data_IF_608016550010
#
_entry.id   IF_608016550010
#
_cell.length_a   1.000
_cell.length_b   1.000
_cell.length_c   1.000
_cell.angle_alpha   90.00
_cell.angle_beta   90.00
_cell.angle_gamma   90.00
#
_symmetry.space_group_name_H-M   'P 1'
#
loop_
_entity.id
_entity.type
_entity.pdbx_description
1 polymer ?
#
# COMPACT_ATOMS: atom_id res chain seq x y z
N UNK A 1 -53.90 -29.03 -0.78
CA UNK A 1 -53.20 -29.31 -1.57
C UNK A 1 -53.52 -30.05 -2.65
N UNK A 2 -53.91 -29.22 -4.05
CA UNK A 2 -54.39 -29.59 -4.89
C UNK A 2 -53.25 -29.72 -6.18
N UNK A 3 -53.17 -31.12 -6.72
CA UNK A 3 -52.07 -31.18 -7.53
C UNK A 3 -52.63 -31.42 -8.52
N UNK A 4 -52.51 -30.72 -10.03
CA UNK A 4 -53.15 -30.75 -11.13
C UNK A 4 -52.14 -31.96 -12.11
N UNK A 5 -52.42 -32.71 -12.65
CA UNK A 5 -51.50 -33.83 -13.49
C UNK A 5 -51.76 -33.19 -15.00
N UNK A 6 -51.03 -32.19 -15.79
CA UNK A 6 -50.86 -31.91 -17.13
C UNK A 6 -49.37 -31.38 -17.54
N UNK A 7 -48.98 -32.24 -18.58
CA UNK A 7 -48.42 -32.20 -19.76
C UNK A 7 -46.44 -31.49 -18.97
N UNK A 8 -45.83 -32.57 -19.66
CA UNK A 8 -44.81 -33.54 -19.55
C UNK A 8 -43.37 -32.35 -20.58
N UNK A 9 -43.51 -31.23 -20.41
CA UNK A 9 -42.15 -30.28 -21.05
C UNK A 9 -40.90 -30.72 -20.54
N UNK A 10 -39.85 -30.82 -20.80
CA UNK A 10 -38.11 -30.87 -20.99
C UNK A 10 -37.93 -29.96 -19.36
N UNK A 11 -38.16 -30.18 -18.40
CA UNK A 11 -37.71 -28.90 -17.72
C UNK A 11 -36.28 -29.36 -17.62
N UNK A 12 -35.59 -28.24 -18.37
CA UNK A 12 -34.26 -28.02 -18.23
C UNK A 12 -34.06 -27.17 -16.65
N UNK A 13 -32.89 -27.56 -15.92
CA UNK A 13 -32.34 -26.91 -14.60
C UNK A 13 -31.41 -26.12 -15.17
N UNK A 14 -30.94 -24.95 -15.16
CA UNK A 14 -29.96 -23.50 -15.33
C UNK A 14 -28.85 -23.85 -14.06
N UNK A 15 -27.66 -24.22 -14.02
CA UNK A 15 -26.79 -23.73 -12.75
C UNK A 15 -25.85 -22.84 -13.21
N UNK A 16 -25.80 -21.79 -11.77
CA UNK A 16 -24.84 -20.96 -11.42
C UNK A 16 -24.06 -20.54 -10.76
N UNK A 17 -22.95 -20.74 -10.93
CA UNK A 17 -22.02 -20.88 -9.50
C UNK A 17 -21.57 -19.43 -9.31
N UNK A 18 -21.78 -19.18 -7.77
CA UNK A 18 -21.17 -17.92 -7.50
C UNK A 18 -19.57 -18.32 -7.27
N UNK A 19 -18.96 -16.63 -7.85
CA UNK A 19 -17.40 -16.19 -7.66
C UNK A 19 -17.25 -16.49 -6.40
N UNK A 20 -17.82 -15.65 -5.71
CA UNK A 20 -17.05 -15.59 -4.24
C UNK A 20 -17.35 -16.40 -3.16
N UNK A 21 -18.32 -17.32 -3.60
CA UNK A 21 -18.57 -18.34 -1.96
C UNK A 21 -18.42 -20.12 -3.13
N UNK A 22 -18.96 -20.34 -4.15
CA UNK A 22 -18.80 -21.17 -4.68
C UNK A 22 -20.33 -21.80 -4.55
N UNK A 23 -21.15 -21.67 -3.79
CA UNK A 23 -22.25 -22.01 -3.83
C UNK A 23 -23.40 -22.12 -5.21
N UNK A 24 -23.55 -22.94 -5.62
CA UNK A 24 -24.36 -23.57 -6.89
C UNK A 24 -25.89 -22.47 -6.63
N UNK A 25 -26.23 -21.55 -7.61
CA UNK A 25 -27.74 -21.31 -7.68
C UNK A 25 -28.63 -21.85 -8.92
N UNK A 26 -29.84 -22.86 -8.12
CA UNK A 26 -30.18 -23.42 -9.35
C UNK A 26 -31.81 -23.14 -9.95
N UNK A 27 -32.50 -22.92 -11.26
CA UNK A 27 -33.51 -22.11 -11.83
C UNK A 27 -34.12 -23.43 -12.68
N UNK A 28 -35.23 -23.73 -12.26
CA UNK A 28 -36.05 -24.73 -13.31
C UNK A 28 -36.54 -23.90 -14.12
N UNK A 29 -36.90 -24.33 -15.26
CA UNK A 29 -36.98 -23.74 -16.44
C UNK A 29 -38.21 -24.89 -17.10
N UNK A 30 -39.32 -24.90 -17.44
CA UNK A 30 -40.32 -25.31 -18.37
C UNK A 30 -40.48 -25.18 -19.79
N UNK A 31 -39.53 -24.00 -20.35
CA UNK A 31 -39.43 -23.76 -21.73
C UNK A 31 -37.85 -23.50 -21.92
N UNK A 32 -37.71 -24.38 -22.67
CA UNK A 32 -36.13 -23.86 -23.38
C UNK A 32 -35.82 -22.72 -24.16
N UNK A 33 -35.39 -21.55 -22.78
CA UNK A 33 -35.70 -20.02 -23.52
C UNK A 33 -33.90 -20.02 -23.65
N UNK A 34 -33.64 -18.68 -24.52
CA UNK A 34 -32.88 -17.96 -25.15
C UNK A 34 -32.12 -17.67 -24.14
N UNK A 35 -30.34 -17.90 -23.79
CA UNK A 35 -29.15 -17.81 -22.83
C UNK A 35 -30.09 -15.89 -22.19
N UNK A 36 -29.71 -15.09 -22.63
CA UNK A 36 -30.63 -13.64 -22.61
C UNK A 36 -32.08 -13.70 -21.65
N UNK A 37 -32.75 -14.38 -21.77
CA UNK A 37 -33.58 -14.91 -20.97
C UNK A 37 -33.50 -15.39 -19.98
N UNK A 38 -32.44 -16.39 -19.59
CA UNK A 38 -32.04 -16.81 -18.49
C UNK A 38 -31.12 -16.36 -17.39
N UNK A 39 -30.25 -15.47 -18.10
CA UNK A 39 -29.85 -14.14 -17.25
C UNK A 39 -30.62 -13.26 -17.04
N UNK A 40 -31.46 -12.91 -17.36
CA UNK A 40 -32.46 -11.69 -16.80
C UNK A 40 -33.06 -12.79 -15.15
N UNK A 41 -33.73 -13.50 -15.46
CA UNK A 41 -34.17 -14.84 -14.64
C UNK A 41 -33.38 -14.59 -13.50
N UNK A 42 -32.10 -15.09 -13.47
CA UNK A 42 -31.28 -14.90 -12.14
C UNK A 42 -30.65 -13.66 -11.75
N UNK A 43 -30.51 -12.35 -12.57
CA UNK A 43 -30.92 -11.26 -11.77
C UNK A 43 -32.13 -10.81 -11.51
N UNK A 44 -33.10 -11.17 -11.93
CA UNK A 44 -34.80 -11.45 -10.88
C UNK A 44 -34.57 -11.88 -9.63
N UNK A 45 -33.94 -13.14 -9.64
CA UNK A 45 -33.43 -13.92 -8.70
C UNK A 45 -32.15 -13.57 -7.21
N UNK A 46 -32.31 -12.74 -8.01
CA UNK A 46 -30.59 -11.45 -6.90
C UNK A 46 -29.66 -11.81 -7.22
N UNK A 47 -29.35 -12.51 -8.32
CA UNK A 47 -27.66 -12.49 -8.68
C UNK A 47 -27.49 -11.40 -9.44
N UNK A 48 -25.76 -11.02 -9.62
CA UNK A 48 -25.38 -10.57 -10.09
C UNK A 48 -24.34 -11.22 -11.26
N UNK A 49 -24.30 -11.38 -12.62
CA UNK A 49 -23.78 -11.72 -13.71
C UNK A 49 -22.33 -11.35 -13.93
N UNK A 50 -22.02 -10.31 -13.80
CA UNK A 50 -20.77 -9.84 -13.73
C UNK A 50 -20.27 -9.09 -13.00
N UNK A 51 -19.45 -9.69 -12.00
CA UNK A 51 -19.26 -10.76 -11.80
C UNK A 51 -20.51 -11.81 -11.07
N UNK A 52 -20.24 -12.94 -11.70
CA UNK A 52 -21.32 -13.70 -11.16
C UNK A 52 -21.21 -13.84 -9.47
N UNK A 53 -22.00 -13.69 -8.84
CA UNK A 53 -21.57 -13.24 -7.59
C UNK A 53 -23.60 -13.67 -7.10
N UNK A 54 -23.77 -14.28 -6.07
CA UNK A 54 -25.15 -14.98 -5.35
C UNK A 54 -25.71 -13.39 -4.47
N UNK A 55 -26.87 -13.38 -4.12
CA UNK A 55 -27.57 -12.50 -3.04
C UNK A 55 -27.02 -12.56 -2.12
N UNK A 56 -26.62 -13.89 -1.59
CA UNK A 56 -25.78 -13.88 -0.08
C UNK A 56 -24.42 -13.10 -0.19
N UNK A 57 -23.53 -12.87 -1.21
CA UNK A 57 -22.45 -12.22 -1.32
C UNK A 57 -22.40 -11.14 -1.55
N UNK A 58 -23.69 -10.28 -2.44
CA UNK A 58 -23.51 -9.16 -2.47
C UNK A 58 -24.09 -8.13 -0.93
N UNK A 59 -24.88 -9.01 -0.52
CA UNK A 59 -25.59 -8.45 0.98
C UNK A 59 -24.55 -8.77 1.93
N UNK A 60 -23.35 -9.43 1.39
CA UNK A 60 -22.28 -10.04 2.74
C UNK A 60 -21.83 -8.21 2.68
N UNK A 61 -21.19 -7.27 3.30
CA UNK A 61 -19.91 -6.53 3.60
C UNK A 61 -19.12 -6.77 3.39
N UNK A 62 -18.21 -6.46 2.31
CA UNK A 62 -16.61 -6.51 1.95
C UNK A 62 -16.00 -6.31 3.47
N UNK A 63 -15.35 -7.87 3.70
CA UNK A 63 -14.78 -7.48 4.98
C UNK A 63 -13.16 -6.79 4.44
N UNK A 64 -13.31 -5.22 4.12
CA UNK A 64 -12.36 -4.84 4.21
C UNK A 64 -11.89 -4.43 5.41
N UNK A 65 -10.84 -4.70 5.74
CA UNK A 65 -10.44 -4.87 7.45
C UNK A 65 -10.44 -3.29 7.88
N UNK A 66 -11.46 -2.75 7.59
CA UNK A 66 -11.58 -1.50 8.26
C UNK A 66 -12.01 -1.91 10.06
N UNK A 67 -10.74 -2.46 10.66
CA UNK A 67 -10.80 -2.47 12.06
C UNK A 67 -10.62 -1.24 12.71
N UNK A 68 -12.21 -0.12 12.89
CA UNK A 68 -11.71 0.84 13.80
C UNK A 68 -11.49 0.52 15.17
N UNK A 69 -10.71 -0.69 15.90
CA UNK A 69 -10.59 -1.12 17.17
C UNK A 69 -10.98 -0.22 17.85
N UNK A 70 -11.00 0.12 18.94
CA UNK A 70 -10.70 1.27 19.94
C UNK A 70 -9.02 0.89 20.38
N UNK A 71 -8.03 1.95 21.09
CA UNK A 71 -7.06 1.70 21.01
C UNK A 71 -7.13 1.07 22.40
N UNK A 72 -6.13 -0.45 22.03
CA UNK A 72 -6.04 -0.88 22.96
C UNK A 72 -5.18 -0.16 24.51
N UNK A 73 -5.35 -0.58 25.62
CA UNK A 73 -5.09 0.10 26.51
C UNK A 73 -3.31 -0.23 26.23
N UNK A 74 -2.85 -1.03 25.70
CA UNK A 74 -1.44 -1.21 25.70
C UNK A 74 -0.83 0.00 24.25
N UNK A 75 -2.34 0.09 23.29
CA UNK A 75 -1.86 0.58 22.03
C UNK A 75 -1.14 2.26 22.71
N UNK A 76 -2.77 2.49 23.73
CA UNK A 76 -2.45 3.84 24.25
C UNK A 76 -0.97 4.53 25.09
N UNK A 77 -1.02 2.96 26.01
CA UNK A 77 0.49 3.39 26.40
C UNK A 77 1.48 3.46 25.45
N UNK A 78 2.05 2.84 24.89
CA UNK A 78 3.04 2.30 23.20
C UNK A 78 3.05 4.20 23.25
N UNK A 79 2.10 4.98 22.27
CA UNK A 79 1.38 6.15 21.92
C UNK A 79 2.24 7.44 22.78
N UNK A 80 1.95 6.85 24.15
CA UNK A 80 2.24 7.81 25.54
C UNK A 80 4.12 7.91 25.40
N UNK A 81 4.46 6.36 25.37
CA UNK A 81 5.88 6.53 25.36
C UNK A 81 6.38 6.92 24.15
N UNK A 82 5.78 6.59 22.95
CA UNK A 82 6.61 7.16 21.82
C UNK A 82 6.75 8.65 21.93
N UNK A 83 5.72 9.40 22.43
CA UNK A 83 5.58 11.05 21.82
C UNK A 83 6.26 11.30 23.26
N UNK A 84 6.98 10.59 24.38
CA UNK A 84 7.79 11.24 25.55
C UNK A 84 9.16 11.22 25.14
N UNK A 85 9.23 9.81 24.65
CA UNK A 85 11.23 10.24 24.02
C UNK A 85 11.02 10.51 22.46
N UNK A 86 9.90 11.29 21.84
CA UNK A 86 10.24 11.95 20.45
C UNK A 86 10.36 13.07 21.42
N UNK A 87 9.63 13.60 22.34
CA UNK A 87 9.75 15.17 22.94
C UNK A 87 11.33 14.96 23.45
N UNK A 88 11.97 14.11 24.44
CA UNK A 88 13.48 14.01 25.25
C UNK A 88 14.93 13.63 24.01
N UNK A 89 14.06 13.76 22.75
CA UNK A 89 15.67 12.84 21.53
C UNK A 89 15.49 12.83 20.31
N UNK A 90 14.09 14.17 19.55
CA UNK A 90 14.25 14.71 18.53
C UNK A 90 14.02 16.52 19.12
N UNK A 91 14.89 16.79 18.17
CA UNK A 91 14.95 18.47 18.29
C UNK A 91 13.97 18.79 17.28
N UNK A 92 12.56 19.55 17.54
CA UNK A 92 11.68 20.17 16.57
C UNK A 92 12.67 21.64 15.92
N UNK A 93 13.27 22.16 16.19
CA UNK A 93 14.29 23.44 15.83
C UNK A 93 15.34 22.70 14.96
N UNK A 94 16.14 21.71 15.25
CA UNK A 94 17.25 21.37 14.33
C UNK A 94 16.92 20.27 13.25
N UNK A 95 15.37 19.93 13.61
CA UNK A 95 15.08 18.65 12.79
C UNK A 95 16.02 17.47 12.86
N UNK A 96 16.79 17.28 14.09
CA UNK A 96 17.74 15.94 14.18
C UNK A 96 17.08 15.56 15.23
N UNK A 97 17.95 13.75 15.30
CA UNK A 97 17.71 13.05 17.16
C UNK A 97 19.19 13.41 17.48
N UNK A 98 19.05 13.10 18.98
CA UNK A 98 19.53 13.12 19.85
C UNK A 98 21.09 11.86 19.32
N UNK A 99 22.40 11.91 19.41
CA UNK A 99 23.13 10.47 19.17
C UNK A 99 22.73 9.10 19.30
N UNK A 100 22.64 9.11 18.75
CA UNK A 100 22.41 7.22 18.57
C UNK A 100 20.66 7.36 18.62
N UNK A 101 20.22 8.03 18.46
CA UNK A 101 18.45 8.21 18.40
C UNK A 101 17.79 7.97 16.87
N UNK A 102 17.13 7.14 16.73
CA UNK A 102 16.43 6.99 15.38
C UNK A 102 15.10 6.92 15.17
N UNK A 103 14.26 6.41 14.28
CA UNK A 103 12.76 6.49 14.57
C UNK A 103 12.39 5.00 14.72
N UNK A 104 13.88 4.21 14.24
CA UNK A 104 13.40 2.43 14.62
C UNK A 104 14.12 2.62 15.94
N UNK A 105 14.94 2.97 16.62
CA UNK A 105 15.12 2.68 18.19
C UNK A 105 14.27 3.47 18.95
N UNK A 106 13.44 4.37 18.98
CA UNK A 106 11.85 5.26 19.42
C UNK A 106 11.18 3.94 19.07
N UNK A 107 10.73 3.60 17.97
CA UNK A 107 10.09 2.09 17.73
C UNK A 107 9.93 0.86 18.97
N UNK A 108 11.17 0.45 18.97
CA UNK A 108 11.95 -0.47 19.83
C UNK A 108 11.46 0.00 21.44
N UNK A 109 11.89 0.63 21.73
CA UNK A 109 11.56 1.35 22.80
C UNK A 109 10.27 1.56 23.59
N UNK A 110 9.06 2.22 22.54
CA UNK A 110 7.58 2.69 22.70
C UNK A 110 6.96 1.32 22.23
N UNK A 111 7.37 0.05 21.57
CA UNK A 111 6.56 -1.01 20.93
C UNK A 111 5.50 0.00 19.95
N UNK A 112 5.44 1.16 19.23
CA UNK A 112 4.73 1.73 18.14
C UNK A 112 5.19 0.80 17.03
N UNK A 113 4.96 1.10 15.74
CA UNK A 113 5.10 0.56 14.44
C UNK A 113 6.20 1.46 14.23
N UNK A 114 7.46 1.38 13.20
CA UNK A 114 8.50 2.82 12.56
C UNK A 114 7.22 3.70 11.66
N UNK A 115 6.67 3.24 10.99
CA UNK A 115 5.89 3.43 10.45
C UNK A 115 5.01 4.87 11.18
N UNK A 116 4.31 4.67 12.54
CA UNK A 116 3.59 5.50 13.10
C UNK A 116 4.69 6.65 13.74
N UNK A 117 5.88 5.84 14.33
CA UNK A 117 6.46 6.82 14.64
C UNK A 117 7.18 7.81 13.44
N UNK A 118 7.81 7.86 12.60
CA UNK A 118 7.78 8.60 11.62
C UNK A 118 6.85 9.31 11.27
N UNK A 119 5.53 9.21 10.93
CA UNK A 119 4.12 9.58 11.00
C UNK A 119 4.28 10.79 11.79
N UNK A 120 4.23 10.73 13.05
CA UNK A 120 3.86 11.09 14.46
C UNK A 120 4.72 12.12 14.24
N UNK A 121 6.39 11.84 14.14
CA UNK A 121 7.18 12.74 14.22
C UNK A 121 7.21 13.67 13.04
N UNK A 122 6.45 13.66 12.19
CA UNK A 122 6.58 14.04 10.96
C UNK A 122 5.26 15.61 11.18
N UNK A 123 4.26 14.67 11.87
CA UNK A 123 3.00 15.81 11.99
C UNK A 123 3.34 16.46 13.55
N UNK A 124 3.89 16.06 14.51
CA UNK A 124 3.69 16.78 15.31
C UNK A 124 5.16 17.45 16.26
N UNK A 125 5.98 16.89 15.59
CA UNK A 125 7.54 17.47 15.56
C UNK A 125 8.64 18.20 14.93
N UNK A 126 7.95 17.93 13.34
CA UNK A 126 8.71 18.06 12.59
C UNK A 126 9.42 17.56 11.38
N UNK A 127 9.94 17.45 10.01
CA UNK A 127 10.35 16.62 9.54
C UNK A 127 11.86 16.45 9.70
N UNK A 128 12.52 15.39 9.31
CA UNK A 128 14.03 14.85 9.90
C UNK A 128 14.93 15.59 8.92
N UNK A 129 15.60 16.78 9.14
CA UNK A 129 16.39 17.17 8.46
C UNK A 129 18.10 16.25 7.96
N UNK A 130 17.93 17.16 6.82
CA UNK A 130 19.73 16.06 6.69
C UNK A 130 20.60 16.49 8.07
N UNK A 131 21.32 15.57 8.47
CA UNK A 131 22.89 16.13 8.80
C UNK A 131 23.94 17.11 8.47
N UNK A 132 23.94 18.63 8.46
CA UNK A 132 25.02 19.02 8.28
C UNK A 132 26.11 18.71 7.53
N UNK A 133 26.67 17.38 8.47
CA UNK A 133 28.30 16.70 7.70
C UNK A 133 27.97 15.84 6.68
N UNK A 134 26.63 15.74 5.93
CA UNK A 134 26.13 14.70 4.85
C UNK A 134 25.73 15.72 3.86
N UNK A 135 25.23 17.12 3.77
CA UNK A 135 25.10 18.39 3.54
C UNK A 135 26.78 18.73 2.92
N UNK A 136 27.88 18.90 3.48
CA UNK A 136 29.51 19.36 3.36
C UNK A 136 29.97 18.17 2.69
N UNK A 137 29.64 17.30 3.23
CA UNK A 137 30.03 15.98 2.40
C UNK A 137 29.41 16.02 1.14
N UNK A 138 28.88 16.20 0.81
CA UNK A 138 27.93 16.56 -1.48
C UNK A 138 28.75 17.85 -1.62
N UNK A 139 28.85 19.18 -0.73
CA UNK A 139 29.80 20.00 -1.07
C UNK A 139 31.32 19.75 -1.59
N UNK A 140 31.77 18.66 -0.69
CA UNK A 140 33.45 18.37 -0.62
C UNK A 140 33.43 17.52 -1.84
N UNK A 141 32.60 16.46 -2.18
CA UNK A 141 32.42 15.67 -3.04
C UNK A 141 32.31 16.39 -4.65
N UNK A 142 31.34 17.70 -4.46
CA UNK A 142 31.00 18.31 -5.69
C UNK A 142 32.35 19.17 -6.22
N UNK A 143 32.94 19.63 -4.92
CA UNK A 143 34.23 20.62 -5.42
C UNK A 143 35.60 19.76 -5.87
N UNK A 144 35.69 18.91 -5.23
CA UNK A 144 36.83 17.54 -5.99
C UNK A 144 36.58 17.07 -6.84
N UNK A 145 34.70 17.02 -7.91
CA UNK A 145 34.59 16.41 -9.20
C UNK A 145 35.00 17.53 -10.02
N UNK A 146 34.80 18.95 -9.45
CA UNK A 146 35.49 19.79 -10.35
C UNK A 146 36.26 20.06 -10.22
N UNK A 147 37.69 20.00 -9.17
CA UNK A 147 39.32 19.74 -9.28
C UNK A 147 39.28 18.82 -9.65
N UNK A 148 38.73 17.59 -10.24
CA UNK A 148 39.55 16.47 -11.38
C UNK A 148 39.12 16.77 -12.50
N UNK A 149 37.99 17.52 -12.86
CA UNK A 149 37.86 18.08 -14.19
C UNK A 149 38.95 18.63 -14.82
N UNK A 150 39.25 19.89 -14.06
CA UNK A 150 40.78 21.22 -13.86
C UNK A 150 41.57 20.31 -14.37
N UNK A 151 41.97 19.51 -13.37
CA UNK A 151 43.47 18.98 -13.73
C UNK A 151 43.51 18.01 -14.49
N UNK A 152 42.25 17.23 -15.39
CA UNK A 152 42.59 16.79 -16.49
C UNK A 152 42.36 17.14 -17.72
N UNK A 153 41.74 18.94 -17.44
CA UNK A 153 42.03 19.35 -19.19
C UNK A 153 43.30 19.76 -18.88
N UNK A 154 44.26 20.15 -17.73
CA UNK A 154 45.44 20.83 -17.75
C UNK A 154 45.89 19.84 -17.98
N UNK A 155 45.89 18.58 -17.59
CA UNK A 155 47.06 17.71 -18.35
C UNK A 155 46.85 17.13 -19.59
N UNK A 156 45.09 17.43 -20.33
CA UNK A 156 45.75 17.01 -21.27
C UNK A 156 46.08 18.06 -22.23
N UNK A 157 46.04 19.21 -22.05
CA UNK A 157 47.11 20.31 -22.60
C UNK A 157 48.66 20.26 -22.60
N UNK A 158 49.09 20.20 -21.45
CA UNK A 158 50.28 19.55 -21.12
C UNK A 158 50.70 18.69 -22.00
N UNK A 159 50.25 17.25 -22.02
CA UNK A 159 50.31 16.46 -22.77
C UNK A 159 50.59 16.37 -24.61
N UNK A 160 49.53 17.47 -25.03
CA UNK A 160 49.37 17.84 -26.42
C UNK A 160 50.85 18.92 -26.58
N UNK A 161 51.14 19.63 -25.62
CA UNK A 161 52.42 20.38 -25.89
C UNK A 161 53.89 19.63 -25.76
N UNK A 162 53.74 18.58 -25.31
CA UNK A 162 55.01 17.71 -24.99
C UNK A 162 54.68 16.48 -26.11
N UNK A 163 53.23 16.25 -26.69
CA UNK A 163 53.28 15.75 -28.21
C UNK A 163 53.94 16.44 -29.32
N UNK A 164 54.00 17.72 -28.99
CA UNK A 164 54.24 18.57 -30.33
C UNK A 164 55.72 18.96 -30.05
N UNK A 165 56.16 19.34 -28.86
CA UNK A 165 57.55 19.52 -28.79
C UNK A 165 58.82 18.36 -29.91
N UNK A 166 57.98 17.16 -29.63
CA UNK A 166 58.78 15.91 -30.01
C UNK A 166 58.57 15.06 -31.58
N UNK A 167 57.32 15.68 -31.90
CA UNK A 167 56.78 15.06 -33.63
C UNK A 167 57.74 16.29 -34.34
#
# INVERSE_FOLDING_TARGET
MVSRPGIGGPTITAHLICSGCRKSGQLGLRVNMPPEAIDKKFKQSGWRLDPHVCPDCIRKPSKGNIMASEPSTAAVKSQAKMFTLLSQHFDAETGHYAKGWSDKKVADESGASPAMVSAVRAEAFGELKEPSEISALRSDISTLESLMVEQIASLRTELAKVSKAYA
#
